data_IF_524162256906
#
_entry.id   IF_524162256906
#
_cell.length_a   1.000
_cell.length_b   1.000
_cell.length_c   1.000
_cell.angle_alpha   90.00
_cell.angle_beta   90.00
_cell.angle_gamma   90.00
#
_symmetry.space_group_name_H-M   'P 1'
#
loop_
_entity.id
_entity.type
_entity.pdbx_description
1 polymer ?
#
# COMPACT_ATOMS: atom_id res chain seq x y z
N UNK A 1 31.60 -0.71 13.71
CA UNK A 1 30.41 -0.62 11.95
C UNK A 1 29.75 -1.12 12.98
N UNK A 2 28.14 0.00 12.85
CA UNK A 2 26.57 -1.20 13.28
C UNK A 2 26.58 -2.19 12.29
N UNK A 3 26.37 -3.46 12.43
CA UNK A 3 25.73 -4.52 12.04
C UNK A 3 24.43 -3.94 11.69
N UNK A 4 23.41 -3.48 10.83
CA UNK A 4 22.12 -2.86 11.07
C UNK A 4 21.08 -4.38 10.57
N UNK A 5 21.11 -5.50 11.34
CA UNK A 5 20.77 -6.85 10.96
C UNK A 5 19.32 -6.69 11.27
N UNK A 6 18.58 -7.96 11.26
CA UNK A 6 17.32 -8.32 11.73
C UNK A 6 16.98 -8.13 13.03
N UNK A 7 17.94 -8.28 14.05
CA UNK A 7 17.82 -7.76 15.12
C UNK A 7 17.55 -6.52 15.51
N UNK A 8 18.24 -5.70 14.65
CA UNK A 8 18.45 -4.46 15.17
C UNK A 8 17.08 -3.48 15.10
N UNK A 9 16.69 -4.44 13.76
CA UNK A 9 14.88 -3.70 13.47
C UNK A 9 14.07 -4.04 14.31
N UNK A 10 13.87 -5.23 14.71
CA UNK A 10 13.57 -5.78 15.75
C UNK A 10 13.34 -4.90 17.16
N UNK A 11 14.48 -4.62 17.74
CA UNK A 11 14.93 -4.37 18.83
C UNK A 11 14.02 -2.62 18.85
N UNK A 12 14.01 -1.80 17.75
CA UNK A 12 13.35 -0.77 17.37
C UNK A 12 12.24 -1.05 16.95
N UNK A 13 11.58 -1.96 16.64
CA UNK A 13 10.11 -2.32 15.85
C UNK A 13 9.47 -2.76 17.72
N UNK A 14 10.44 -2.96 18.43
CA UNK A 14 9.48 -3.00 19.92
C UNK A 14 9.79 -2.03 20.61
N UNK A 15 10.50 -1.27 21.00
CA UNK A 15 10.81 0.44 21.30
C UNK A 15 9.53 1.06 20.61
N UNK A 16 9.73 1.46 19.33
CA UNK A 16 8.17 1.93 19.08
C UNK A 16 6.78 1.34 19.02
N UNK A 17 6.66 -0.21 19.52
CA UNK A 17 5.37 -0.27 19.40
C UNK A 17 5.29 -0.88 21.23
N UNK A 18 6.14 0.19 22.01
CA UNK A 18 5.82 0.42 23.09
C UNK A 18 5.47 1.70 23.25
N UNK A 19 5.88 2.63 22.13
CA UNK A 19 5.45 3.93 22.40
C UNK A 19 3.92 4.09 21.97
N UNK A 20 4.53 3.61 20.69
CA UNK A 20 2.97 3.94 20.36
C UNK A 20 1.28 2.43 20.37
N UNK A 21 2.02 1.58 20.97
CA UNK A 21 1.42 0.39 21.06
C UNK A 21 1.16 -0.94 19.81
N UNK A 22 1.22 -2.10 20.75
CA UNK A 22 0.79 -3.03 19.52
C UNK A 22 -0.29 -3.46 18.42
N UNK A 23 -1.55 -2.29 19.09
CA UNK A 23 -2.56 -2.07 18.32
C UNK A 23 -2.96 -1.13 17.61
N UNK A 24 -1.81 -0.04 17.40
CA UNK A 24 -1.77 0.87 16.45
C UNK A 24 -0.93 0.36 15.10
N UNK A 25 -0.64 -0.31 15.05
CA UNK A 25 0.22 -1.31 13.56
C UNK A 25 -0.76 -1.26 13.36
N UNK A 26 -1.74 -2.43 13.63
CA UNK A 26 -2.52 -3.25 12.39
C UNK A 26 -3.59 -2.41 12.41
N UNK A 27 -4.10 -1.12 13.32
CA UNK A 27 -5.31 -0.15 13.38
C UNK A 27 -4.63 1.01 11.80
N UNK A 28 -3.25 0.93 11.53
CA UNK A 28 -2.84 2.16 10.34
C UNK A 28 -2.38 0.75 9.30
N UNK A 29 -2.10 -0.01 9.24
CA UNK A 29 -2.27 -0.92 8.24
C UNK A 29 -3.43 -1.52 7.71
N UNK A 30 -4.52 -1.31 8.79
CA UNK A 30 -5.79 -1.44 7.94
C UNK A 30 -6.18 0.33 7.24
N UNK A 31 -6.27 0.66 8.09
CA UNK A 31 -6.44 1.95 6.86
C UNK A 31 -5.57 2.70 6.18
N UNK A 32 -4.22 2.70 5.96
CA UNK A 32 -3.03 2.34 5.19
C UNK A 32 -3.66 1.76 3.72
N UNK A 33 -4.18 0.21 4.13
CA UNK A 33 -4.21 -0.84 3.39
C UNK A 33 -5.57 -0.18 2.38
N UNK A 34 -6.95 0.15 3.18
CA UNK A 34 -7.77 0.55 2.37
C UNK A 34 -7.67 1.71 1.63
N UNK A 35 -6.96 2.62 1.95
CA UNK A 35 -5.98 3.97 1.10
C UNK A 35 -5.77 3.53 -0.41
N UNK A 36 -4.77 2.37 0.06
CA UNK A 36 -3.82 2.07 -1.10
C UNK A 36 -4.41 1.12 -1.68
N UNK A 37 -5.61 0.17 -1.50
CA UNK A 37 -6.38 -0.37 -2.60
C UNK A 37 -7.50 0.41 -2.84
N UNK A 38 -8.06 1.58 -2.77
CA UNK A 38 -8.50 2.56 -3.37
C UNK A 38 -7.88 3.15 -4.62
N UNK A 39 -6.54 3.69 -4.26
CA UNK A 39 -5.65 4.00 -4.99
C UNK A 39 -5.29 3.40 -6.43
N UNK A 40 -5.47 1.72 -5.95
CA UNK A 40 -4.98 1.23 -7.03
C UNK A 40 -6.36 0.70 -7.84
N UNK A 41 -7.22 0.48 -7.16
CA UNK A 41 -8.52 0.44 -7.94
C UNK A 41 -8.84 2.07 -8.53
N UNK A 42 -8.32 3.04 -8.38
CA UNK A 42 -8.38 4.28 -9.12
C UNK A 42 -7.47 3.90 -10.56
N UNK A 43 -5.85 3.66 -10.38
CA UNK A 43 -5.26 3.75 -11.27
C UNK A 43 -5.67 2.61 -12.30
N UNK A 44 -5.78 1.77 -11.84
CA UNK A 44 -6.77 0.24 -12.38
C UNK A 44 -7.92 0.75 -13.37
N UNK A 45 -8.62 1.95 -13.35
CA UNK A 45 -9.82 2.01 -13.60
C UNK A 45 -9.21 2.88 -14.97
N UNK A 46 -8.20 3.99 -14.09
CA UNK A 46 -8.10 4.77 -15.66
C UNK A 46 -7.03 4.14 -17.13
N UNK A 47 -6.58 2.93 -16.41
CA UNK A 47 -5.99 2.44 -17.39
C UNK A 47 -6.99 1.53 -18.66
N UNK A 48 -7.92 1.09 -17.75
CA UNK A 48 -8.95 0.19 -18.47
C UNK A 48 -10.18 1.01 -19.13
N UNK A 49 -9.95 2.25 -19.58
CA UNK A 49 -10.56 3.00 -20.81
C UNK A 49 -9.64 2.81 -21.59
N UNK A 50 -10.08 1.54 -22.37
CA UNK A 50 -9.76 1.29 -24.01
C UNK A 50 -10.92 2.36 -24.76
N UNK A 51 -9.99 3.32 -25.67
CA UNK A 51 -10.92 3.85 -26.56
C UNK A 51 -11.99 3.15 -27.28
N UNK A 52 -13.48 3.44 -26.73
CA UNK A 52 -14.28 2.36 -27.49
C UNK A 52 -14.59 3.24 -29.14
N UNK A 53 -13.27 4.47 -29.25
CA UNK A 53 -13.94 4.56 -30.70
C UNK A 53 -13.01 4.34 -31.72
N UNK A 54 -12.64 2.57 -31.59
CA UNK A 54 -12.26 2.61 -33.25
C UNK A 54 -12.76 1.00 -33.28
N UNK A 55 -13.53 1.12 -34.57
CA UNK A 55 -14.26 -0.17 -35.34
C UNK A 55 -15.40 -0.24 -35.54
N UNK A 56 -16.45 1.00 -35.89
CA UNK A 56 -16.98 1.72 -36.48
C UNK A 56 -16.33 1.56 -37.94
N UNK A 57 -16.15 1.40 -38.87
CA UNK A 57 -15.84 1.22 -40.31
C UNK A 57 -15.85 -0.16 -40.93
N UNK A 58 -17.13 -0.82 -41.07
CA UNK A 58 -17.92 -1.15 -42.10
C UNK A 58 -18.11 0.06 -43.55
N UNK A 59 -17.29 -0.23 -44.54
CA UNK A 59 -18.10 0.27 -45.78
C UNK A 59 -19.33 -0.90 -46.33
#
# INVERSE_FOLDING_TARGET
MFNLGWTEVVIVGVVAMLIFGPKKIPELGGTFGKTLRGFKEGITQSEKEPNEDDLDADP
#
